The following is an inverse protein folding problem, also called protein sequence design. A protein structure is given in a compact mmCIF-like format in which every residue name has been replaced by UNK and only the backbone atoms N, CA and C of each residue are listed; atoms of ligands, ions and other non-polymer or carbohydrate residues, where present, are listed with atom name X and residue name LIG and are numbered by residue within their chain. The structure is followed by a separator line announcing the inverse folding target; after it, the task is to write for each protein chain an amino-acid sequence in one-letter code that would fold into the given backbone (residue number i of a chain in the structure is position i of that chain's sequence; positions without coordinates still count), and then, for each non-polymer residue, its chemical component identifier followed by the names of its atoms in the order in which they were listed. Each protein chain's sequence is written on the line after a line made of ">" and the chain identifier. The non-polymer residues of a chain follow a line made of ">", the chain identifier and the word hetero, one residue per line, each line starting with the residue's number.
data_IF_163620795044
#
_entry.id   IF_163620795044
#
_cell.length_a   1.000
_cell.length_b   1.000
_cell.length_c   1.000
_cell.angle_alpha   90.00
_cell.angle_beta   90.00
_cell.angle_gamma   90.00
#
_symmetry.space_group_name_H-M   'P 1'
#
loop_
_entity.id
_entity.type
_entity.pdbx_description
1 polymer ?
#
# COMPACT_ATOMS: atom_id res chain seq x y z
N UNK A 1 -3.39 4.14 -13.48
CA UNK A 1 -2.69 4.38 -12.18
C UNK A 1 -3.23 3.30 -11.55
N UNK A 2 -1.77 2.51 -11.22
CA UNK A 2 -1.82 1.60 -10.19
C UNK A 2 -2.65 1.80 -8.49
N UNK A 3 -3.34 0.93 -8.59
CA UNK A 3 -3.85 1.21 -7.21
C UNK A 3 -3.08 0.58 -5.24
N UNK A 4 -2.73 1.17 -5.03
CA UNK A 4 -2.30 -0.16 -3.86
C UNK A 4 -3.35 0.09 -2.49
N UNK A 5 -3.79 -1.14 -2.05
CA UNK A 5 -4.77 -1.55 -0.82
C UNK A 5 -4.05 -2.36 0.42
N UNK A 6 -3.53 -2.09 1.06
CA UNK A 6 -3.47 -3.34 2.40
C UNK A 6 -4.51 -3.27 3.05
N UNK A 7 -3.93 -4.62 3.91
CA UNK A 7 -4.94 -5.34 4.56
C UNK A 7 -5.68 -4.19 5.45
N UNK A 8 -6.64 -4.25 5.98
CA UNK A 8 -7.54 -2.95 6.30
C UNK A 8 -7.42 -1.76 6.28
N UNK A 9 -6.81 -1.19 4.82
CA UNK A 9 -6.35 -0.19 4.57
C UNK A 9 -7.49 1.32 4.51
N UNK A 10 -8.45 0.89 4.67
CA UNK A 10 -9.66 1.85 4.77
C UNK A 10 -9.60 2.49 5.98
N UNK A 11 -9.09 2.03 6.53
CA UNK A 11 -8.79 2.90 8.26
C UNK A 11 -8.21 3.70 8.13
N UNK A 12 -7.02 3.50 6.89
CA UNK A 12 -6.14 4.81 7.25
C UNK A 12 -5.78 5.26 5.44
N UNK A 13 -7.21 5.51 5.03
CA UNK A 13 -6.95 6.25 4.04
C UNK A 13 -6.93 5.68 2.84
N UNK A 14 -6.38 3.90 2.53
CA UNK A 14 -5.94 3.52 1.40
C UNK A 14 -7.81 2.94 0.88
N UNK A 15 -8.06 2.64 -0.18
CA UNK A 15 -7.20 2.46 -1.22
C UNK A 15 -6.27 4.43 -1.64
N UNK A 16 -5.17 4.14 -2.24
CA UNK A 16 -3.76 5.06 -2.60
C UNK A 16 -3.25 4.87 -3.94
N UNK A 17 -3.20 5.70 -4.81
CA UNK A 17 -2.23 5.39 -6.16
C UNK A 17 -0.90 5.14 -5.78
N UNK A 18 -0.38 4.57 -6.15
CA UNK A 18 0.90 3.58 -5.69
C UNK A 18 2.32 4.42 -7.22
N UNK A 19 2.93 5.50 -6.72
CA UNK A 19 3.78 6.26 -7.34
C UNK A 19 4.35 5.18 -8.24
N UNK A 20 4.89 6.06 -9.33
CA UNK A 20 5.85 4.82 -10.21
C UNK A 20 6.97 4.54 -9.61
N UNK A 21 7.84 5.33 -8.91
CA UNK A 21 9.29 5.29 -8.46
C UNK A 21 8.65 4.39 -7.31
N UNK A 22 8.07 3.84 -6.27
CA UNK A 22 7.79 3.11 -5.68
C UNK A 22 7.81 1.86 -6.17
N UNK A 23 6.72 1.81 -7.53
CA UNK A 23 6.82 0.58 -7.93
C UNK A 23 8.20 -0.18 -8.18
N UNK A 24 9.07 0.67 -8.62
CA UNK A 24 10.54 0.52 -9.13
C UNK A 24 11.66 0.28 -8.09
N UNK A 25 11.34 1.01 -7.36
CA UNK A 25 12.06 0.81 -5.89
C UNK A 25 11.47 -0.01 -5.16
N UNK A 26 11.03 -0.88 -5.37
CA UNK A 26 10.17 -1.78 -4.29
C UNK A 26 10.07 -1.95 -3.22
N UNK A 27 9.95 -0.58 -2.50
CA UNK A 27 9.61 -0.33 -1.25
C UNK A 27 8.72 0.38 -0.84
N UNK A 28 7.30 -0.21 -1.30
CA UNK A 28 6.01 -0.43 -0.76
C UNK A 28 6.09 -0.53 0.83
N UNK A 29 6.27 -1.31 1.95
CA UNK A 29 6.28 -0.69 3.13
C UNK A 29 6.92 -0.03 3.44
N UNK A 30 7.51 0.59 3.28
CA UNK A 30 8.05 2.15 3.06
C UNK A 30 7.06 3.02 3.49
N UNK A 31 6.84 3.13 2.07
CA UNK A 31 5.73 4.34 1.62
C UNK A 31 4.34 3.88 2.15
N UNK A 32 4.16 3.25 2.54
CA UNK A 32 3.10 2.43 3.62
C UNK A 32 2.55 3.09 4.58
N UNK A 33 3.52 3.14 5.45
CA UNK A 33 4.06 3.50 6.62
C UNK A 33 4.06 5.06 6.57
N UNK A 34 4.94 5.65 5.50
CA UNK A 34 4.92 7.30 4.98
C UNK A 34 3.53 7.66 4.57
N UNK A 35 2.77 7.20 4.58
CA UNK A 35 1.10 7.44 3.92
C UNK A 35 0.19 7.23 5.46
N UNK A 36 0.42 6.93 6.38
CA UNK A 36 0.29 6.76 7.49
C UNK A 36 -0.09 5.45 8.31
N UNK A 37 0.02 4.35 6.90
CA UNK A 37 -0.23 2.93 7.54
C UNK A 37 0.55 2.43 9.03
N UNK A 38 0.51 1.95 10.23
CA UNK A 38 0.78 1.62 11.14
C UNK A 38 1.34 0.57 10.86
N UNK A 39 2.79 1.09 11.27
CA UNK A 39 4.02 -0.19 10.88
C UNK A 39 3.75 -1.92 12.08
N UNK A 40 2.90 -1.17 13.33
CA UNK A 40 2.86 -2.48 14.02
C UNK A 40 1.51 -3.38 13.26
N UNK A 41 0.73 -3.57 12.18
CA UNK A 41 -0.24 -3.59 11.37
C UNK A 41 0.80 -4.72 10.39
N UNK A 42 1.95 -4.08 10.10
CA UNK A 42 2.76 -5.05 9.25
C UNK A 42 3.37 -6.16 9.74
N UNK A 43 3.57 -5.70 11.18
CA UNK A 43 5.11 -6.64 11.77
C UNK A 43 3.81 -7.85 12.64
N UNK A 44 2.63 -7.06 12.72
CA UNK A 44 1.58 -8.56 13.41
C UNK A 44 1.23 -9.43 12.13
N UNK A 45 0.77 -9.37 10.90
CA UNK A 45 1.13 -9.91 9.73
C UNK A 45 2.12 -10.74 9.36
N UNK A 46 3.42 -9.79 9.43
CA UNK A 46 4.72 -10.62 9.19
C UNK A 46 4.52 -11.29 7.32
N UNK A 47 5.03 -12.37 7.68
CA UNK A 47 4.72 -13.39 6.28
C UNK A 47 3.43 -13.15 5.75
N UNK A 48 2.48 -13.24 6.34
CA UNK A 48 1.02 -13.16 5.84
C UNK A 48 0.53 -11.72 5.19
N UNK A 49 1.46 -10.58 5.54
CA UNK A 49 1.00 -9.29 4.92
C UNK A 49 1.24 -9.60 3.44
N UNK A 50 0.18 -8.86 2.75
CA UNK A 50 0.20 -8.71 1.27
C UNK A 50 -0.70 -7.43 0.93
N UNK A 51 -0.26 -7.01 -0.59
CA UNK A 51 -1.31 -5.95 -0.75
C UNK A 51 -1.79 -6.16 -1.73
N UNK A 52 -3.26 -5.53 -2.36
CA UNK A 52 -3.95 -5.43 -3.21
C UNK A 52 -3.39 -4.47 -4.44
N UNK A 53 -3.25 -4.73 -5.70
CA UNK A 53 -2.88 -3.65 -6.62
C UNK A 53 -3.95 -3.81 -7.83
N UNK A 54 -4.25 -2.63 -8.50
CA UNK A 54 -5.08 -3.13 -9.99
C UNK A 54 -5.04 -1.83 -10.46
N UNK A 55 -5.10 -1.78 -11.91
CA UNK A 55 -5.12 -0.49 -12.47
C UNK A 55 -6.77 0.52 -12.70
N UNK A 56 -6.42 1.68 -11.90
CA UNK A 56 -7.54 2.38 -12.32
C UNK A 56 -7.75 3.36 -13.75
N UNK A 57 -8.89 2.92 -14.04
CA UNK A 57 -8.77 3.89 -15.75
C UNK A 57 -9.48 5.41 -15.10
N UNK A 58 -8.70 6.48 -15.98
CA UNK A 58 -8.69 7.72 -15.54
C UNK A 58 -9.56 8.14 -16.75
N UNK A 59 -10.79 8.46 -16.54
CA UNK A 59 -11.47 8.89 -17.90
C UNK A 59 -11.44 10.45 -17.76
#
# INVERSE_FOLDING_TARGET
>A
MMMCDPPSGWKYGFPKPLPDKVQKEGNVLEWLVEQGYPQAEIDNLGDHFYCRYWQKEEN
#
